data_IF_962200626463
#
_entry.id   IF_962200626463
#
_cell.length_a   1.000
_cell.length_b   1.000
_cell.length_c   1.000
_cell.angle_alpha   90.00
_cell.angle_beta   90.00
_cell.angle_gamma   90.00
#
_symmetry.space_group_name_H-M   'P 1'
#
loop_
_entity.id
_entity.type
_entity.pdbx_description
1 polymer ?
#
# COMPACT_ATOMS: atom_id res chain seq x y z
N UNK A 1 23.58 -23.02 -3.53
CA UNK A 1 22.92 -21.47 -3.61
C UNK A 1 23.21 -20.37 -2.43
N UNK A 2 23.58 -19.76 -1.99
CA UNK A 2 23.20 -18.99 -0.63
C UNK A 2 21.93 -18.38 -0.66
N UNK A 3 20.62 -18.13 0.08
CA UNK A 3 19.70 -17.63 0.56
C UNK A 3 20.82 -15.86 0.51
N UNK A 4 19.62 -15.04 -0.10
CA UNK A 4 19.92 -13.96 -0.31
C UNK A 4 20.13 -13.52 1.61
N UNK A 5 20.78 -12.63 1.99
CA UNK A 5 21.18 -12.12 3.06
C UNK A 5 20.08 -11.52 3.32
N UNK A 6 18.62 -11.31 3.88
CA UNK A 6 18.19 -10.48 4.38
C UNK A 6 19.08 -9.63 4.78
N UNK A 7 18.93 -8.05 4.12
CA UNK A 7 19.36 -6.54 4.50
C UNK A 7 19.12 -6.11 5.69
N UNK A 8 19.36 -6.27 6.79
CA UNK A 8 18.80 -5.50 8.02
C UNK A 8 18.34 -4.19 7.73
N UNK A 9 16.83 -3.91 7.06
CA UNK A 9 16.79 -2.33 6.81
C UNK A 9 15.91 -2.14 8.22
N UNK A 10 16.84 -0.96 8.55
CA UNK A 10 16.42 -0.49 10.36
C UNK A 10 14.81 -0.17 10.11
N UNK A 11 14.28 0.94 9.11
CA UNK A 11 12.84 0.30 8.76
C UNK A 11 11.96 -0.84 9.46
N UNK A 12 12.30 -1.83 8.92
CA UNK A 12 11.63 -3.17 8.79
C UNK A 12 11.74 -3.52 10.00
N UNK A 13 13.09 -3.82 10.34
CA UNK A 13 12.94 -3.97 11.99
C UNK A 13 12.26 -2.98 12.88
N UNK A 14 11.94 -2.05 12.65
CA UNK A 14 11.58 -0.87 13.35
C UNK A 14 9.79 -1.32 13.47
N UNK A 15 9.54 -1.41 12.01
CA UNK A 15 7.89 -1.88 12.01
C UNK A 15 7.54 -3.33 12.41
N UNK A 16 8.71 -4.04 12.11
CA UNK A 16 8.32 -5.80 13.02
C UNK A 16 8.29 -5.40 14.54
N UNK A 17 9.47 -4.33 15.00
CA UNK A 17 9.62 -4.50 16.89
C UNK A 17 7.73 -3.46 17.50
N UNK A 18 7.32 -2.83 15.95
CA UNK A 18 5.96 -2.30 16.85
C UNK A 18 5.23 -2.91 16.67
N UNK A 19 4.92 -3.39 15.79
CA UNK A 19 3.83 -4.22 15.85
C UNK A 19 3.91 -5.77 16.46
N UNK A 20 4.84 -5.88 17.49
CA UNK A 20 5.18 -7.09 18.42
C UNK A 20 4.69 -6.28 19.64
N UNK A 21 4.47 -4.95 19.55
CA UNK A 21 3.99 -4.20 20.82
C UNK A 21 2.48 -4.07 20.43
N UNK A 22 1.70 -3.75 19.67
CA UNK A 22 0.52 -3.81 19.59
C UNK A 22 0.39 -2.38 18.68
N UNK A 23 1.31 -1.73 18.44
CA UNK A 23 1.43 -0.38 18.16
C UNK A 23 1.60 -0.64 16.21
N UNK A 24 -0.23 -0.30 15.73
CA UNK A 24 -1.17 -0.39 14.77
C UNK A 24 0.30 0.77 13.88
N UNK A 25 0.81 0.08 12.07
CA UNK A 25 1.07 1.01 11.43
C UNK A 25 0.01 1.26 10.74
N UNK A 26 0.18 2.38 10.26
CA UNK A 26 -0.92 3.11 9.15
C UNK A 26 -0.73 3.11 7.97
N UNK A 27 0.41 3.00 7.34
CA UNK A 27 1.16 3.33 6.38
C UNK A 27 2.47 3.29 5.99
N UNK A 28 2.81 2.99 4.85
CA UNK A 28 4.16 3.28 4.30
C UNK A 28 4.34 4.52 3.46
N UNK A 29 5.20 5.05 3.11
CA UNK A 29 5.59 6.19 2.58
C UNK A 29 7.00 5.65 1.30
N UNK A 30 6.49 5.74 0.04
CA UNK A 30 7.45 4.94 -0.50
C UNK A 30 7.71 5.97 -1.81
N UNK A 31 9.44 6.37 -2.70
CA UNK A 31 9.69 7.01 -3.27
C UNK A 31 10.19 6.05 -4.57
N UNK A 32 9.39 6.63 -5.71
CA UNK A 32 9.47 5.64 -7.04
C UNK A 32 11.21 6.67 -7.71
N UNK A 33 11.64 5.93 -8.48
CA UNK A 33 12.80 6.46 -9.36
C UNK A 33 12.78 7.71 -9.68
N UNK A 34 11.47 7.86 -10.12
CA UNK A 34 11.14 9.29 -11.16
C UNK A 34 11.21 10.46 -10.41
N UNK A 35 10.89 9.95 -8.75
CA UNK A 35 11.15 11.46 -7.97
C UNK A 35 9.86 11.54 -7.27
N UNK A 36 8.70 10.63 -8.03
CA UNK A 36 7.36 10.51 -6.96
C UNK A 36 7.42 10.16 -5.27
N UNK A 37 6.30 10.65 -4.38
CA UNK A 37 5.76 9.91 -3.01
C UNK A 37 4.59 9.57 -3.18
N UNK A 38 4.74 8.38 -2.59
CA UNK A 38 3.63 7.45 -2.44
C UNK A 38 2.84 6.82 -1.16
N UNK A 39 2.03 7.21 -0.86
CA UNK A 39 1.03 6.74 0.56
C UNK A 39 0.61 5.71 0.41
N UNK A 40 1.36 4.19 0.75
CA UNK A 40 0.58 3.42 0.75
C UNK A 40 -0.37 2.77 2.13
N UNK A 41 -1.16 2.85 2.48
CA UNK A 41 -2.16 2.63 3.58
C UNK A 41 -2.73 1.26 3.31
N UNK A 42 -2.50 0.30 4.48
CA UNK A 42 -2.98 -0.74 4.47
C UNK A 42 -4.69 -0.90 5.33
N UNK A 43 -5.47 -1.68 4.65
CA UNK A 43 -6.93 -1.92 4.93
C UNK A 43 -6.97 -3.13 5.74
N UNK A 44 -7.86 -3.09 6.93
CA UNK A 44 -8.11 -4.13 7.61
C UNK A 44 -8.69 -5.60 6.89
N UNK A 45 -9.19 -6.18 7.01
CA UNK A 45 -10.13 -7.23 6.11
C UNK A 45 -11.39 -7.14 6.05
N UNK A 46 -12.07 -6.93 4.98
CA UNK A 46 -13.45 -6.76 4.55
C UNK A 46 -13.31 -5.57 4.26
N UNK A 47 -12.41 -4.49 4.38
CA UNK A 47 -12.63 -3.22 4.20
C UNK A 47 -12.78 -2.73 2.32
N UNK A 48 -13.71 -1.61 2.11
CA UNK A 48 -13.48 -1.69 0.80
C UNK A 48 -13.70 -0.28 0.27
N UNK A 49 -14.17 -0.07 -1.23
CA UNK A 49 -15.03 1.10 -1.70
C UNK A 49 -16.63 0.93 -1.24
N UNK A 50 -17.31 1.23 -0.56
CA UNK A 50 -18.95 1.65 -0.59
C UNK A 50 -19.63 1.62 -2.02
N UNK A 51 -20.94 1.90 -1.63
CA UNK A 51 -21.65 2.37 -2.80
C UNK A 51 -21.97 3.76 -2.83
N UNK A 52 -21.75 4.34 -1.84
CA UNK A 52 -21.59 5.60 -1.97
C UNK A 52 -20.63 6.28 -1.53
N UNK A 53 -19.57 5.75 -1.93
CA UNK A 53 -18.18 5.99 -2.25
C UNK A 53 -17.18 6.56 -1.17
N UNK A 54 -17.65 5.84 0.19
CA UNK A 54 -16.89 5.97 1.12
C UNK A 54 -15.94 4.86 1.50
N UNK A 55 -15.65 4.75 2.40
CA UNK A 55 -14.52 3.91 2.62
C UNK A 55 -15.02 3.30 4.19
N UNK A 56 -14.98 2.05 4.34
CA UNK A 56 -15.24 0.83 5.40
C UNK A 56 -15.60 -0.35 5.23
N UNK A 57 -15.84 -1.46 6.58
CA UNK A 57 -16.19 -2.85 5.82
C UNK A 57 -17.57 -2.59 5.24
N UNK A 58 -17.42 -3.74 4.14
CA UNK A 58 -18.59 -4.63 3.40
C UNK A 58 -18.76 -5.22 3.82
N UNK A 59 -20.50 -5.43 4.18
CA UNK A 59 -20.81 -6.48 4.68
C UNK A 59 -20.72 -7.94 3.37
N UNK A 60 -20.80 -9.16 4.01
CA UNK A 60 -20.56 -9.88 3.14
C UNK A 60 -19.87 -10.36 1.99
N UNK A 61 -18.36 -9.78 2.39
CA UNK A 61 -17.04 -10.09 1.93
C UNK A 61 -16.40 -11.43 3.18
N UNK A 62 -16.65 -12.41 2.08
CA UNK A 62 -15.77 -13.43 2.89
C UNK A 62 -14.06 -13.41 3.29
N UNK A 63 -13.85 -14.32 4.40
CA UNK A 63 -12.76 -14.10 4.87
C UNK A 63 -11.69 -14.36 3.66
N UNK A 64 -11.63 -14.44 2.57
CA UNK A 64 -10.95 -15.20 1.51
C UNK A 64 -10.08 -13.57 0.51
N UNK A 65 -10.85 -12.39 1.37
CA UNK A 65 -10.54 -11.38 0.39
C UNK A 65 -9.32 -10.51 1.10
N UNK A 66 -8.25 -11.13 0.78
CA UNK A 66 -6.70 -10.57 1.16
C UNK A 66 -7.29 -9.15 1.44
N UNK A 67 -6.54 -8.24 2.70
CA UNK A 67 -5.74 -6.89 3.25
C UNK A 67 -5.69 -6.69 2.04
N UNK A 68 -5.90 -5.77 1.06
CA UNK A 68 -5.42 -4.74 0.52
C UNK A 68 -4.86 -3.48 0.79
N UNK A 69 -4.41 -2.60 -0.23
CA UNK A 69 -3.90 -1.18 0.04
C UNK A 69 -4.57 -0.37 -0.60
N UNK A 70 -4.58 1.30 0.10
CA UNK A 70 -4.98 2.03 -0.85
C UNK A 70 -3.42 2.72 -1.35
N UNK A 71 -3.42 3.29 -2.04
CA UNK A 71 -2.40 3.92 -2.71
C UNK A 71 -2.81 5.28 -2.87
N UNK A 72 -1.86 6.21 -2.73
CA UNK A 72 -2.09 8.16 -2.95
C UNK A 72 -0.96 8.33 -3.52
N UNK A 73 -0.57 8.90 -4.32
CA UNK A 73 0.22 9.88 -5.10
C UNK A 73 0.25 11.40 -4.32
N UNK A 74 1.49 11.52 -3.60
CA UNK A 74 1.61 12.70 -2.52
C UNK A 74 2.26 14.23 -3.05
N UNK A 75 1.43 14.95 -3.16
CA UNK A 75 1.91 16.32 -4.08
C UNK A 75 1.45 17.72 -3.06
N UNK A 76 2.88 18.59 -2.47
CA UNK A 76 2.80 19.36 -2.01
C UNK A 76 1.39 20.65 -2.17
N UNK A 77 1.34 20.29 -3.23
CA UNK A 77 0.60 21.71 -3.66
C UNK A 77 -0.92 21.17 -3.80
N UNK A 78 -1.15 19.95 -3.96
CA UNK A 78 -2.40 19.12 -4.82
C UNK A 78 -3.35 19.18 -3.27
N UNK A 79 -2.05 18.12 -2.64
CA UNK A 79 -2.11 17.44 -1.42
C UNK A 79 -2.16 15.88 -2.14
N UNK A 80 -2.75 14.70 -1.10
CA UNK A 80 -3.08 13.29 -1.86
C UNK A 80 -3.99 13.01 -2.60
N UNK A 81 -3.27 12.82 -3.84
CA UNK A 81 -4.45 12.00 -5.04
C UNK A 81 -4.24 10.58 -4.81
N UNK A 82 -5.61 10.11 -4.98
CA UNK A 82 -6.10 8.66 -4.42
C UNK A 82 -5.66 7.92 -6.13
N UNK A 83 -5.50 6.53 -6.29
CA UNK A 83 -5.12 5.94 -7.10
C UNK A 83 -5.83 4.52 -7.42
N UNK A 84 -6.64 4.33 -8.15
CA UNK A 84 -8.04 3.25 -8.13
C UNK A 84 -6.89 1.94 -8.98
N UNK A 85 -6.94 0.79 -8.09
CA UNK A 85 -6.00 -0.32 -8.75
C UNK A 85 -6.77 -0.96 -9.61
N UNK A 86 -6.40 -1.81 -10.72
CA UNK A 86 -6.76 -2.50 -11.65
C UNK A 86 -7.82 -3.19 -11.34
N UNK A 87 -7.83 -4.32 -10.81
CA UNK A 87 -8.66 -5.33 -10.14
C UNK A 87 -9.61 -4.94 -9.14
N UNK A 88 -10.16 -3.61 -8.94
CA UNK A 88 -11.57 -3.69 -7.98
C UNK A 88 -11.09 -2.00 -6.96
N UNK A 89 -11.44 -2.62 -5.89
CA UNK A 89 -11.22 -1.27 -4.84
C UNK A 89 -9.41 -1.35 -4.09
N UNK A 90 -9.51 -2.13 -3.91
CA UNK A 90 -8.03 -2.16 -3.51
C UNK A 90 -7.16 -2.99 -3.94
N UNK A 91 -5.65 -2.45 -3.59
CA UNK A 91 -4.11 -3.32 -4.30
C UNK A 91 -4.14 -4.17 -3.65
N UNK A 92 -4.16 -5.23 -4.33
CA UNK A 92 -3.14 -6.82 -4.09
C UNK A 92 -1.46 -6.31 -3.79
N UNK A 93 -0.73 -7.18 -3.08
CA UNK A 93 0.87 -6.67 -2.56
C UNK A 93 1.20 -6.80 -4.42
N UNK A 94 0.97 -7.63 -5.29
CA UNK A 94 2.32 -7.59 -6.63
C UNK A 94 1.56 -7.03 -7.23
N UNK A 95 -0.17 -6.57 -7.67
CA UNK A 95 0.15 -5.74 -8.67
C UNK A 95 0.04 -4.14 -8.20
N UNK A 96 0.10 -3.99 -6.60
CA UNK A 96 1.11 -2.59 -6.36
C UNK A 96 2.36 -2.67 -6.39
N UNK A 97 3.15 -3.18 -6.33
CA UNK A 97 4.94 -3.75 -6.82
C UNK A 97 4.74 -3.40 -8.01
N UNK A 98 3.80 -4.26 -9.25
CA UNK A 98 4.08 -4.43 -10.69
C UNK A 98 3.79 -2.19 -10.80
N UNK A 99 2.75 -1.92 -10.61
CA UNK A 99 2.30 -0.57 -10.56
C UNK A 99 2.98 0.43 -10.00
N UNK A 100 4.47 0.38 -8.94
CA UNK A 100 4.78 1.24 -8.48
C UNK A 100 6.05 1.24 -9.31
N UNK A 101 6.92 0.13 -9.89
CA UNK A 101 7.48 -0.25 -10.82
C UNK A 101 7.14 0.49 -11.78
N UNK A 102 6.02 0.38 -12.90
CA UNK A 102 5.39 1.11 -14.33
C UNK A 102 5.85 2.15 -14.12
N UNK A 103 4.90 2.80 -13.03
CA UNK A 103 5.05 4.54 -12.67
C UNK A 103 6.33 4.84 -12.71
N UNK A 104 7.43 4.45 -11.93
CA UNK A 104 8.47 4.71 -11.13
C UNK A 104 9.69 5.19 -12.59
N UNK A 105 9.07 4.01 -13.45
CA UNK A 105 10.07 4.56 -14.76
C UNK A 105 10.52 5.93 -15.37
N UNK A 106 11.41 6.73 -15.48
CA UNK A 106 11.37 7.86 -16.07
C UNK A 106 10.80 7.63 -17.91
N UNK A 107 9.78 8.78 -17.40
CA UNK A 107 8.90 8.64 -19.36
C UNK A 107 10.33 9.13 -20.22
N UNK A 108 10.27 8.33 -21.39
CA UNK A 108 11.30 8.42 -22.12
C UNK A 108 10.75 9.90 -23.09
#
# INVERSE_FOLDING_TARGET
MSSPKHNNIPSIQLAERLGNRGIEIKGIEARTPDGRIWSIVPLPPNHGRRDDGSWGPIPGLKHDHNSGFRLFEMDERKGPEEHDSVDGDTWGIDDLLDYLEAVGQPRN
#
